data_IF_669089340519
#
_entry.id   IF_669089340519
#
_cell.length_a   1.000
_cell.length_b   1.000
_cell.length_c   1.000
_cell.angle_alpha   90.00
_cell.angle_beta   90.00
_cell.angle_gamma   90.00
#
_symmetry.space_group_name_H-M   'P 1'
#
loop_
_entity.id
_entity.type
_entity.pdbx_description
1 polymer ?
#
# COMPACT_ATOMS: atom_id res chain seq x y z
N UNK A 1 11.62 17.15 9.36
CA UNK A 1 11.38 17.66 7.72
C UNK A 1 10.24 16.36 7.82
N UNK A 2 8.53 16.90 7.25
CA UNK A 2 7.67 15.97 6.71
C UNK A 2 8.27 15.02 5.43
N UNK A 3 8.12 13.75 5.89
CA UNK A 3 8.25 13.09 4.77
C UNK A 3 7.17 12.90 3.91
N UNK A 4 7.46 13.31 2.86
CA UNK A 4 5.98 13.24 1.29
C UNK A 4 6.20 12.47 0.24
N UNK A 5 4.96 11.93 0.16
CA UNK A 5 4.53 10.77 -1.09
C UNK A 5 4.43 11.46 -2.21
N UNK A 6 5.11 10.75 -3.38
CA UNK A 6 4.87 11.41 -4.85
C UNK A 6 4.30 10.40 -5.59
N UNK A 7 2.71 10.09 -6.32
CA UNK A 7 2.10 9.21 -6.64
C UNK A 7 2.45 9.60 -8.21
N UNK A 8 2.87 8.69 -8.83
CA UNK A 8 3.17 9.18 -10.21
C UNK A 8 2.37 8.04 -11.21
N UNK A 9 1.42 8.57 -12.41
CA UNK A 9 0.78 8.07 -13.36
C UNK A 9 1.42 8.25 -14.52
N UNK A 10 1.81 7.34 -15.63
CA UNK A 10 2.29 7.11 -16.80
C UNK A 10 2.85 8.75 -16.72
N UNK A 11 3.96 8.75 -15.78
CA UNK A 11 5.09 9.88 -15.90
C UNK A 11 4.87 11.22 -15.10
N UNK A 12 3.40 10.96 -14.49
CA UNK A 12 3.08 12.40 -14.44
C UNK A 12 2.91 12.25 -12.62
N UNK A 13 2.99 13.37 -11.78
CA UNK A 13 2.61 13.14 -10.42
C UNK A 13 0.91 13.58 -10.72
N UNK A 14 0.40 12.36 -9.95
CA UNK A 14 -1.23 12.59 -10.24
C UNK A 14 -1.71 13.29 -8.36
N UNK A 15 -0.63 12.09 -7.85
CA UNK A 15 -1.38 12.71 -6.17
C UNK A 15 0.26 13.30 -5.48
N UNK A 16 -0.08 13.92 -4.47
CA UNK A 16 1.28 14.37 -3.16
C UNK A 16 0.65 14.86 -2.35
N UNK A 17 1.16 14.52 -1.11
CA UNK A 17 1.15 14.70 0.31
C UNK A 17 1.41 13.47 1.26
N UNK A 18 1.17 13.81 2.38
CA UNK A 18 1.81 12.78 3.59
C UNK A 18 0.61 11.54 3.63
N UNK A 19 1.24 10.70 4.07
CA UNK A 19 0.51 9.13 4.20
C UNK A 19 -0.80 9.42 4.65
N UNK A 20 -0.73 10.36 5.78
CA UNK A 20 -2.32 10.35 6.04
C UNK A 20 -3.15 11.17 5.43
N UNK A 21 -3.06 12.25 5.06
CA UNK A 21 -2.83 13.10 3.77
C UNK A 21 -3.73 12.10 2.37
N UNK A 22 -3.19 11.03 2.04
CA UNK A 22 -3.47 10.43 0.88
C UNK A 22 -4.06 9.32 1.24
N UNK A 23 -4.50 9.26 2.49
CA UNK A 23 -5.39 7.61 2.84
C UNK A 23 -6.63 8.44 3.17
N UNK A 24 -6.51 9.73 3.54
CA UNK A 24 -7.78 10.51 3.89
C UNK A 24 -8.58 10.94 2.17
N UNK A 25 -7.66 11.20 1.59
CA UNK A 25 -7.77 11.48 0.38
C UNK A 25 -8.95 10.16 -0.74
N UNK A 26 -8.49 9.22 -0.64
CA UNK A 26 -9.14 7.60 -0.64
C UNK A 26 -8.35 7.54 -2.59
N UNK A 27 -7.64 8.53 -2.82
CA UNK A 27 -7.56 8.20 -4.27
C UNK A 27 -6.49 6.79 -4.88
N UNK A 28 -5.36 6.75 -5.57
CA UNK A 28 -4.55 5.81 -6.48
C UNK A 28 -3.50 5.27 -5.35
N UNK A 29 -3.45 6.46 -4.46
CA UNK A 29 -2.44 5.92 -3.46
C UNK A 29 -3.13 4.97 -2.29
N UNK A 30 -4.13 5.09 -2.10
CA UNK A 30 -5.12 4.10 -1.21
C UNK A 30 -5.38 2.93 -1.73
N UNK A 31 -6.08 3.00 -3.18
CA UNK A 31 -5.89 1.67 -4.13
C UNK A 31 -4.79 1.06 -3.79
N UNK A 32 -3.87 1.90 -3.82
CA UNK A 32 -2.49 1.19 -4.30
C UNK A 32 -1.90 0.12 -2.72
N UNK A 33 -2.50 0.90 -2.19
CA UNK A 33 -2.04 0.55 -0.63
C UNK A 33 -3.03 -0.87 0.09
N UNK A 34 -4.35 -0.58 -0.20
CA UNK A 34 -5.34 -1.71 -0.09
C UNK A 34 -5.24 -2.99 -0.81
N UNK A 35 -4.65 -2.68 -2.02
CA UNK A 35 -3.85 -3.52 -3.02
C UNK A 35 -2.91 -4.81 -2.28
N UNK A 36 -1.64 -3.89 -1.51
CA UNK A 36 -0.85 -4.42 -0.62
C UNK A 36 -0.90 -5.09 0.24
N UNK A 37 -1.80 -4.52 1.10
CA UNK A 37 -2.02 -5.31 2.62
C UNK A 37 -3.13 -6.00 2.35
N UNK A 38 -3.46 -6.67 1.01
CA UNK A 38 -4.27 -8.26 1.09
C UNK A 38 -3.66 -9.28 0.55
N UNK A 39 -2.36 -8.60 -0.20
CA UNK A 39 -1.17 -9.56 -0.24
C UNK A 39 -0.16 -10.07 0.77
N UNK A 40 0.06 -8.71 1.66
CA UNK A 40 0.80 -9.12 3.06
C UNK A 40 -0.41 -10.21 4.02
N UNK A 41 -1.48 -10.07 3.83
CA UNK A 41 -2.24 -10.88 4.84
C UNK A 41 -2.22 -12.10 4.33
N UNK A 42 -2.36 -12.25 2.47
CA UNK A 42 -2.34 -13.79 2.24
C UNK A 42 -0.97 -14.49 2.16
N UNK A 43 -0.05 -13.69 1.98
CA UNK A 43 1.35 -14.69 2.01
C UNK A 43 1.49 -14.55 3.57
N UNK A 44 1.36 -13.96 4.55
CA UNK A 44 1.27 -14.13 6.00
C UNK A 44 0.90 -15.77 6.43
N UNK A 45 -0.56 -16.12 5.86
CA UNK A 45 -1.23 -17.12 6.17
C UNK A 45 -0.83 -18.28 5.23
N UNK A 46 -0.17 -18.43 4.24
CA UNK A 46 0.97 -19.45 3.24
C UNK A 46 1.61 -19.37 4.76
N UNK A 47 2.57 -18.45 4.77
CA UNK A 47 3.75 -19.25 6.01
C UNK A 47 3.20 -19.59 7.14
N UNK A 48 2.52 -19.28 7.87
CA UNK A 48 1.93 -20.15 8.93
C UNK A 48 0.91 -21.36 8.36
N UNK A 49 0.58 -21.60 7.27
CA UNK A 49 0.40 -22.97 6.68
C UNK A 49 1.54 -24.09 6.70
N UNK A 50 2.24 -22.97 5.70
CA UNK A 50 3.53 -23.71 5.74
C UNK A 50 4.24 -24.42 7.06
N UNK A 51 4.57 -23.65 7.97
CA UNK A 51 5.21 -23.95 9.67
C UNK A 51 4.40 -24.92 10.30
N UNK A 52 2.66 -25.00 10.00
CA UNK A 52 2.02 -26.22 10.63
C UNK A 52 2.26 -27.34 9.95
N UNK A 53 2.57 -27.15 8.48
CA UNK A 53 2.44 -28.67 7.86
C UNK A 53 4.07 -29.44 8.55
N UNK A 54 5.37 -28.35 8.56
CA UNK A 54 6.38 -28.91 9.39
C UNK A 54 6.90 -29.22 9.95
#
# INVERSE_FOLDING_TARGET
MPTTILVLHRGQAVEQGTHQQLLAAQGRYWQMYQLQLAGEELAASVREEESLSA
#
